data_IF_720082021193
#
_entry.id   IF_720082021193
#
_cell.length_a   1.000
_cell.length_b   1.000
_cell.length_c   1.000
_cell.angle_alpha   90.00
_cell.angle_beta   90.00
_cell.angle_gamma   90.00
#
_symmetry.space_group_name_H-M   'P 1'
#
loop_
_entity.id
_entity.type
_entity.pdbx_description
1 polymer ?
#
# COMPACT_ATOMS: atom_id res chain seq x y z
N UNK A 1 -2.19 -18.49 7.53
CA UNK A 1 -1.43 -17.42 8.10
C UNK A 1 -1.57 -16.66 6.71
N UNK A 2 -1.46 -17.21 5.67
CA UNK A 2 -2.18 -16.28 4.57
C UNK A 2 -3.29 -16.07 4.45
N UNK A 3 -4.72 -16.93 4.39
CA UNK A 3 -5.81 -16.51 4.20
C UNK A 3 -6.33 -15.46 5.48
N UNK A 4 -6.00 -15.55 6.08
CA UNK A 4 -6.12 -14.59 7.58
C UNK A 4 -5.66 -13.40 7.48
N UNK A 5 -3.91 -13.10 6.35
CA UNK A 5 -3.53 -11.70 6.02
C UNK A 5 -4.52 -10.85 5.06
N UNK A 6 -4.70 -11.92 4.06
CA UNK A 6 -5.94 -11.24 3.15
C UNK A 6 -7.20 -11.12 3.44
N UNK A 7 -8.05 -11.59 4.62
CA UNK A 7 -9.19 -11.26 5.28
C UNK A 7 -9.15 -9.97 6.20
N UNK A 8 -7.92 -9.84 6.55
CA UNK A 8 -7.20 -9.02 7.54
C UNK A 8 -7.20 -7.75 7.11
N UNK A 9 -6.40 -7.91 5.51
CA UNK A 9 -6.22 -6.52 4.65
C UNK A 9 -7.58 -6.05 3.89
N UNK A 10 -8.36 -7.03 3.31
CA UNK A 10 -9.60 -6.77 2.93
C UNK A 10 -10.76 -6.32 4.37
N UNK A 11 -10.61 -7.03 4.98
CA UNK A 11 -11.51 -5.92 6.05
C UNK A 11 -11.19 -4.26 6.42
N UNK A 12 -9.69 -3.95 5.92
CA UNK A 12 -9.16 -2.89 6.26
C UNK A 12 -9.44 -2.06 4.82
N UNK A 13 -9.76 -2.62 4.20
CA UNK A 13 -10.41 -1.76 3.46
C UNK A 13 -11.74 -1.33 3.39
N UNK A 14 -12.20 -2.39 3.54
CA UNK A 14 -13.73 -1.91 3.56
C UNK A 14 -13.92 -1.05 4.74
N UNK A 15 -13.47 -1.31 5.97
CA UNK A 15 -13.54 0.06 7.15
C UNK A 15 -12.68 1.31 6.69
N UNK A 16 -12.13 1.11 6.08
CA UNK A 16 -11.63 2.74 5.10
C UNK A 16 -12.46 3.01 4.22
N UNK A 17 -13.91 2.27 3.70
CA UNK A 17 -14.53 3.16 3.11
C UNK A 17 -14.47 3.25 1.33
N UNK A 18 -13.51 2.86 1.04
CA UNK A 18 -12.76 2.90 -0.29
C UNK A 18 -13.04 1.62 -1.35
N UNK A 19 -13.54 2.37 -2.45
CA UNK A 19 -13.59 1.21 -3.57
C UNK A 19 -12.39 0.38 -3.73
N UNK A 20 -12.19 -0.86 -3.67
CA UNK A 20 -11.00 -1.84 -4.12
C UNK A 20 -11.55 -3.00 -4.94
N UNK A 21 -10.49 -3.65 -5.74
CA UNK A 21 -10.86 -4.82 -6.19
C UNK A 21 -9.50 -5.57 -6.07
N UNK A 22 -10.20 -6.99 -5.93
CA UNK A 22 -8.89 -7.81 -5.59
C UNK A 22 -8.47 -8.28 -7.10
N UNK A 23 -6.73 -8.76 -6.84
CA UNK A 23 -6.49 -8.46 -8.07
C UNK A 23 -5.64 -10.38 -7.45
N UNK A 24 -5.93 -11.65 -8.02
CA UNK A 24 -5.47 -12.31 -7.55
C UNK A 24 -4.40 -12.89 -8.24
N UNK A 25 -3.06 -13.31 -7.63
CA UNK A 25 -1.96 -13.63 -7.65
C UNK A 25 -1.01 -13.28 -7.77
N UNK A 26 -1.01 -11.43 -7.96
CA UNK A 26 -0.09 -10.45 -8.28
C UNK A 26 0.41 -10.41 -6.40
N UNK A 27 -0.01 -10.53 -5.55
CA UNK A 27 1.26 -10.59 -4.77
C UNK A 27 2.84 -10.98 -4.62
N UNK A 28 3.69 -10.90 -3.36
CA UNK A 28 4.71 -10.94 -3.29
C UNK A 28 4.63 -11.89 -2.88
N UNK A 29 5.96 -12.75 -3.11
CA UNK A 29 6.42 -13.80 -2.39
C UNK A 29 6.65 -14.29 -0.98
N UNK A 30 6.59 -12.98 -0.28
CA UNK A 30 6.41 -13.02 0.88
C UNK A 30 5.35 -12.50 1.63
N UNK A 31 4.50 -12.02 0.93
CA UNK A 31 3.08 -11.77 1.53
C UNK A 31 2.16 -11.38 0.78
N UNK A 32 0.82 -10.80 0.85
CA UNK A 32 -0.02 -9.99 0.20
C UNK A 32 0.44 -8.72 0.46
N UNK A 33 -0.66 -7.52 -0.20
CA UNK A 33 -0.02 -6.72 -0.57
C UNK A 33 -1.22 -5.73 -0.75
N UNK A 34 -1.92 -4.53 -0.45
CA UNK A 34 -2.36 -3.38 -1.01
C UNK A 34 -1.54 -2.65 -2.13
N UNK A 35 -1.75 -2.28 -3.21
CA UNK A 35 -1.49 -1.39 -3.78
C UNK A 35 -2.01 -0.09 -4.25
N UNK A 36 -1.85 1.09 -4.51
CA UNK A 36 -2.51 2.13 -5.04
C UNK A 36 -2.56 2.70 -6.37
N UNK A 37 -3.40 2.54 -6.93
CA UNK A 37 -3.06 2.80 -8.49
C UNK A 37 -3.81 3.70 -8.95
N UNK A 38 -3.24 4.94 -9.40
CA UNK A 38 -3.38 5.88 -10.24
C UNK A 38 -3.65 6.18 -11.62
N UNK A 39 -5.10 6.84 -12.16
CA UNK A 39 -5.15 7.24 -13.71
C UNK A 39 -4.25 8.35 -14.07
N UNK A 40 -3.41 7.98 -15.13
CA UNK A 40 -3.41 9.85 -15.92
C UNK A 40 -4.81 10.18 -16.54
N UNK A 41 -4.81 11.28 -17.18
CA UNK A 41 -5.13 12.03 -18.21
C UNK A 41 -6.00 11.00 -20.03
N UNK A 42 -4.41 10.23 -19.70
CA UNK A 42 -4.27 9.42 -20.73
C UNK A 42 -4.93 7.82 -20.75
N UNK A 43 -5.77 8.03 -19.12
CA UNK A 43 -6.19 6.55 -19.18
C UNK A 43 -4.98 5.52 -18.74
N UNK A 44 -3.89 5.89 -18.83
CA UNK A 44 -2.73 5.24 -18.19
C UNK A 44 -2.62 4.90 -16.48
N UNK A 45 -2.59 4.00 -16.30
CA UNK A 45 -2.44 2.66 -14.42
C UNK A 45 -0.99 3.32 -14.03
N UNK A 46 -0.81 4.15 -13.12
CA UNK A 46 0.45 4.23 -12.55
C UNK A 46 0.39 3.70 -11.03
N UNK A 47 1.04 2.40 -10.91
CA UNK A 47 1.45 1.99 -9.23
C UNK A 47 1.86 2.95 -8.35
N UNK A 48 1.49 3.55 -7.78
CA UNK A 48 2.18 4.42 -6.79
C UNK A 48 2.34 4.03 -5.35
N UNK A 49 1.07 4.10 -4.31
CA UNK A 49 1.42 3.70 -3.00
C UNK A 49 1.45 2.39 -2.38
N UNK A 50 2.39 1.23 -1.86
CA UNK A 50 1.83 0.11 -1.52
C UNK A 50 2.10 -0.37 -0.40
N UNK A 51 1.34 -1.11 0.65
CA UNK A 51 1.30 -1.73 1.76
C UNK A 51 1.59 -3.47 1.61
N UNK A 52 2.29 -3.87 2.09
CA UNK A 52 2.70 -5.29 1.90
C UNK A 52 3.17 -5.75 3.30
N UNK A 53 2.68 -6.65 2.85
CA UNK A 53 2.93 -7.67 4.38
C UNK A 53 4.23 -9.00 4.04
N UNK A 54 4.95 -9.35 4.97
CA UNK A 54 5.82 -9.84 4.95
C UNK A 54 6.38 -11.02 6.11
N UNK A 55 6.04 -11.85 5.54
CA UNK A 55 6.21 -13.10 6.61
C UNK A 55 7.42 -14.08 6.85
N UNK A 56 8.38 -13.61 5.81
CA UNK A 56 9.79 -14.37 5.58
C UNK A 56 10.93 -13.75 6.11
N UNK A 57 10.98 -12.24 5.75
CA UNK A 57 12.26 -11.55 6.16
C UNK A 57 12.13 -11.47 7.74
N UNK A 58 11.63 -11.56 8.55
CA UNK A 58 11.60 -11.53 10.10
C UNK A 58 12.20 -13.13 10.88
N UNK A 59 11.64 -13.81 9.81
CA UNK A 59 12.20 -15.16 10.16
C UNK A 59 13.94 -15.41 9.53
N UNK A 60 13.61 -15.02 8.80
CA UNK A 60 15.48 -15.15 7.74
C UNK A 60 16.88 -13.98 8.26
N UNK A 61 16.08 -12.81 9.08
CA UNK A 61 16.91 -11.92 10.56
C UNK A 61 16.74 -12.19 11.32
N UNK A 62 16.03 -13.55 11.96
CA UNK A 62 15.59 -14.04 13.22
C UNK A 62 15.48 -13.33 13.75
N UNK A 63 14.51 -11.89 13.68
CA UNK A 63 13.82 -11.08 15.09
C UNK A 63 12.73 -11.50 15.29
N UNK A 64 13.11 -11.36 16.53
CA UNK A 64 11.99 -11.49 17.51
C UNK A 64 11.56 -10.50 18.87
N UNK A 65 10.17 -10.93 19.16
CA UNK A 65 9.70 -10.10 19.97
C UNK A 65 9.17 -11.27 21.23
N UNK A 66 8.76 -10.58 22.36
CA UNK A 66 8.38 -11.55 23.41
C UNK A 66 6.80 -11.13 23.46
N UNK A 67 6.05 -12.13 23.59
CA UNK A 67 4.77 -11.93 23.56
C UNK A 67 3.84 -11.59 25.18
N UNK A 68 2.63 -11.33 25.28
CA UNK A 68 1.97 -11.23 26.30
C UNK A 68 2.09 -12.62 27.21
N UNK A 69 2.58 -13.72 27.22
CA UNK A 69 2.77 -14.39 27.72
C UNK A 69 3.97 -15.14 27.87
N UNK A 70 4.74 -14.32 27.38
CA UNK A 70 6.36 -14.33 27.79
C UNK A 70 7.65 -15.12 26.92
N UNK A 71 6.67 -15.70 25.50
CA UNK A 71 7.15 -16.48 24.31
C UNK A 71 7.40 -15.81 23.58
N UNK A 72 9.02 -16.24 23.04
CA UNK A 72 9.32 -15.68 21.90
C UNK A 72 8.71 -15.35 20.58
N UNK A 73 8.42 -14.96 20.17
CA UNK A 73 7.64 -14.92 18.56
C UNK A 73 8.19 -14.19 17.61
N UNK A 74 8.26 -14.30 16.17
CA UNK A 74 8.71 -13.81 15.19
C UNK A 74 7.35 -12.55 14.58
N UNK A 75 7.54 -11.70 14.18
CA UNK A 75 6.88 -10.63 14.30
C UNK A 75 6.62 -10.55 12.48
N UNK A 76 5.26 -9.92 12.62
CA UNK A 76 5.02 -9.61 10.52
C UNK A 76 5.72 -8.10 10.34
N UNK A 77 6.41 -7.87 9.30
CA UNK A 77 6.75 -6.80 8.85
C UNK A 77 5.88 -6.54 8.08
N UNK A 78 5.70 -5.50 7.94
CA UNK A 78 5.09 -4.35 6.83
C UNK A 78 6.09 -3.09 6.49
N UNK A 79 5.69 -3.64 5.03
CA UNK A 79 6.90 -2.47 3.87
C UNK A 79 5.83 -1.68 3.50
N UNK A 80 5.86 -0.08 3.59
CA UNK A 80 4.92 0.79 2.61
C UNK A 80 5.97 1.76 2.01
N UNK A 81 5.60 2.25 1.24
CA UNK A 81 5.49 3.39 0.46
C UNK A 81 4.62 4.28 -0.14
N UNK A 82 4.73 5.25 -0.40
CA UNK A 82 3.80 6.24 -0.50
C UNK A 82 3.46 6.54 -1.66
N UNK A 83 4.61 7.23 -2.12
CA UNK A 83 4.69 8.02 -3.68
C UNK A 83 5.45 7.07 -4.44
N UNK A 84 5.74 5.79 -4.36
CA UNK A 84 6.39 4.56 -5.12
C UNK A 84 7.67 5.47 -5.29
N UNK A 85 7.41 5.68 -7.31
CA UNK A 85 8.67 6.21 -7.80
C UNK A 85 8.03 8.13 -7.35
N UNK A 86 9.72 8.50 -6.92
CA UNK A 86 9.12 10.03 -7.08
C UNK A 86 9.18 10.90 -8.33
N UNK A 87 9.40 10.15 -9.27
CA UNK A 87 9.88 11.15 -10.78
C UNK A 87 8.53 10.71 -11.29
N UNK A 88 7.43 9.44 -10.96
CA UNK A 88 6.28 9.12 -11.71
C UNK A 88 5.14 9.87 -11.16
N UNK A 89 5.30 10.23 -9.37
CA UNK A 89 4.75 10.85 -8.35
C UNK A 89 4.46 12.34 -9.01
N UNK A 90 5.89 12.69 -9.15
CA UNK A 90 6.03 14.16 -9.74
C UNK A 90 5.40 14.77 -11.17
N UNK A 91 5.41 13.54 -12.19
CA UNK A 91 4.96 13.87 -13.12
C UNK A 91 3.29 13.95 -13.54
N UNK A 92 2.60 12.75 -12.34
CA UNK A 92 1.56 12.44 -12.26
C UNK A 92 0.62 13.87 -11.19
N UNK A 93 1.20 14.51 -10.24
CA UNK A 93 0.74 16.08 -10.16
C UNK A 93 1.44 16.48 -10.59
N UNK A 94 2.18 17.09 -11.60
CA UNK A 94 2.20 17.95 -12.60
C UNK A 94 1.39 18.10 -13.72
N UNK A 95 0.56 16.83 -13.80
CA UNK A 95 -0.57 16.45 -15.49
C UNK A 95 -1.69 17.25 -14.37
N UNK A 96 -2.23 16.70 -12.98
CA UNK A 96 -3.06 16.95 -12.31
C UNK A 96 -3.66 18.14 -12.00
N UNK A 97 -2.40 18.99 -11.39
CA UNK A 97 -2.21 20.66 -11.03
C UNK A 97 -1.95 21.73 -12.42
N UNK A 98 -1.75 20.83 -13.43
CA UNK A 98 -1.48 21.60 -14.65
C UNK A 98 -0.21 22.60 -14.47
N UNK A 99 0.75 21.73 -13.57
CA UNK A 99 1.97 22.75 -13.27
C UNK A 99 1.91 23.99 -12.24
N UNK A 100 0.62 24.13 -11.66
CA UNK A 100 0.43 24.65 -10.70
C UNK A 100 0.50 24.38 -9.58
N UNK A 101 1.31 23.85 -8.70
CA UNK A 101 1.60 23.07 -7.70
C UNK A 101 0.95 23.76 -6.55
N UNK A 102 -0.32 23.64 -5.69
CA UNK A 102 -1.11 24.67 -4.61
C UNK A 102 0.46 24.61 -3.58
N UNK A 103 0.81 25.37 -3.06
CA UNK A 103 1.75 25.78 -2.19
C UNK A 103 1.22 25.31 -0.58
N UNK A 104 1.47 24.11 -0.46
CA UNK A 104 0.70 23.09 0.65
C UNK A 104 1.78 23.22 2.13
N UNK A 105 1.51 23.87 2.90
CA UNK A 105 2.08 22.93 4.17
C UNK A 105 1.67 21.77 4.65
N UNK A 106 0.25 21.26 4.17
CA UNK A 106 -0.43 20.11 4.55
C UNK A 106 -0.93 19.60 3.21
N UNK A 107 -0.51 18.91 3.06
CA UNK A 107 -0.51 17.36 1.75
C UNK A 107 -1.49 16.74 2.53
N UNK A 108 -2.87 16.97 2.37
CA UNK A 108 -3.78 15.90 2.86
C UNK A 108 -3.76 14.71 2.17
N UNK A 109 -3.30 13.65 2.09
CA UNK A 109 -3.39 11.97 2.25
C UNK A 109 -4.99 11.97 1.24
N UNK A 110 -5.75 12.61 1.44
CA UNK A 110 -7.39 12.22 1.33
C UNK A 110 -7.43 12.90 0.05
N UNK A 111 -6.39 13.64 -0.87
CA UNK A 111 -6.20 13.91 -2.38
C UNK A 111 -5.76 12.66 -3.23
N UNK A 112 -5.01 12.34 -2.44
CA UNK A 112 -4.77 10.66 -3.32
C UNK A 112 -5.39 9.81 -3.57
N UNK A 113 -6.27 9.57 -2.38
CA UNK A 113 -7.52 8.49 -2.82
C UNK A 113 -8.64 9.15 -3.64
N UNK A 114 -8.76 10.46 -4.01
CA UNK A 114 -9.77 10.79 -4.60
C UNK A 114 -9.71 10.25 -6.00
N UNK A 115 -8.18 10.36 -6.79
CA UNK A 115 -7.76 9.77 -7.95
C UNK A 115 -7.15 8.17 -8.55
N UNK A 116 -7.18 7.57 -7.10
CA UNK A 116 -6.65 6.44 -7.20
C UNK A 116 -7.67 4.87 -7.43
N UNK A 117 -7.47 3.90 -7.35
CA UNK A 117 -8.06 2.62 -7.79
C UNK A 117 -7.34 1.55 -6.48
N UNK A 118 -7.99 1.68 -5.36
CA UNK A 118 -6.93 0.27 -4.59
C UNK A 118 -7.13 -1.15 -4.76
N UNK A 119 -6.06 -1.61 -4.79
CA UNK A 119 -5.86 -3.25 -5.26
C UNK A 119 -5.44 -3.92 -4.23
N UNK A 120 -5.47 -4.75 -3.90
CA UNK A 120 -5.47 -6.03 -2.95
C UNK A 120 -4.91 -7.32 -3.63
N UNK A 121 -3.95 -7.62 -3.40
CA UNK A 121 -3.11 -9.17 -3.90
C UNK A 121 -2.45 -10.00 -2.74
#
# INVERSE_FOLDING_TARGET
MWDKAEADLSASLDGAGLPWKLNPGDGAFYGPKIDITLQDALKRQHQCATIQLDFQLPRRFNLGYVDEKGEKQHPVMIHRAILGSVERMIAVLTENFGGKFPFVPEFHVSWIYSLGFVFMV
#
